data_IF_700189600856
#
_entry.id   IF_700189600856
#
_cell.length_a   1.000
_cell.length_b   1.000
_cell.length_c   1.000
_cell.angle_alpha   90.00
_cell.angle_beta   90.00
_cell.angle_gamma   90.00
#
_symmetry.space_group_name_H-M   'P 1'
#
loop_
_entity.id
_entity.type
_entity.pdbx_description
1 polymer ?
#
# COMPACT_ATOMS: atom_id res chain seq x y z
N UNK A 1 -4.62 8.62 -0.91
CA UNK A 1 -5.12 8.20 -1.61
C UNK A 1 -5.77 8.79 -2.86
N UNK A 2 -5.17 8.36 -4.00
CA UNK A 2 -5.17 9.25 -5.17
C UNK A 2 -6.27 8.27 -5.98
N UNK A 3 -7.42 9.15 -7.01
CA UNK A 3 -7.67 8.34 -8.12
C UNK A 3 -6.86 7.80 -9.19
N UNK A 4 -7.48 6.45 -9.43
CA UNK A 4 -6.63 5.48 -10.75
C UNK A 4 -7.31 5.86 -12.34
N UNK A 5 -6.99 4.85 -13.06
CA UNK A 5 -7.17 4.92 -14.28
C UNK A 5 -8.82 4.49 -15.11
N UNK A 6 -9.30 3.96 -14.01
CA UNK A 6 -10.11 3.39 -14.38
C UNK A 6 -11.58 4.23 -14.58
N UNK A 7 -11.80 5.23 -14.30
CA UNK A 7 -13.01 6.07 -15.03
C UNK A 7 -12.43 7.08 -15.82
N UNK A 8 -11.34 7.15 -16.15
CA UNK A 8 -10.27 8.52 -17.09
C UNK A 8 -10.19 7.49 -18.69
N UNK A 9 -11.13 6.40 -18.65
CA UNK A 9 -11.37 6.08 -20.03
C UNK A 9 -11.71 6.93 -21.05
N UNK A 10 -11.19 6.77 -22.43
CA UNK A 10 -11.39 7.90 -23.12
C UNK A 10 -12.04 8.88 -23.54
N UNK A 11 -11.24 9.31 -21.84
CA UNK A 11 -11.58 11.21 -21.87
C UNK A 11 -12.59 11.82 -20.92
N UNK A 12 -13.06 10.84 -20.72
CA UNK A 12 -14.40 10.62 -19.80
C UNK A 12 -14.52 12.07 -18.20
N UNK A 13 -15.17 12.60 -17.90
CA UNK A 13 -15.29 13.22 -16.92
C UNK A 13 -15.80 12.60 -15.70
N UNK A 14 -15.05 12.73 -14.70
CA UNK A 14 -15.07 11.80 -13.59
C UNK A 14 -15.19 12.70 -11.98
N UNK A 15 -16.07 12.28 -11.01
CA UNK A 15 -15.98 12.42 -9.63
C UNK A 15 -15.08 11.30 -8.79
N UNK A 16 -14.68 12.17 -7.70
CA UNK A 16 -14.09 10.81 -7.35
C UNK A 16 -12.83 11.63 -5.93
N UNK A 17 -13.90 10.87 -4.76
CA UNK A 17 -13.62 11.01 -3.26
C UNK A 17 -12.56 10.33 -2.94
N UNK A 18 -11.45 10.80 -2.02
CA UNK A 18 -10.35 9.64 -2.07
C UNK A 18 -10.52 9.19 -0.37
N UNK A 19 -11.68 9.35 0.03
CA UNK A 19 -12.25 9.11 1.50
C UNK A 19 -11.48 9.94 2.23
N UNK A 20 -12.09 9.55 3.73
CA UNK A 20 -12.24 9.66 5.17
C UNK A 20 -10.62 9.17 6.01
N UNK A 21 -9.83 9.57 6.23
CA UNK A 21 -8.96 8.97 6.81
C UNK A 21 -9.45 8.29 8.62
N UNK A 22 -9.21 7.56 8.90
CA UNK A 22 -9.94 6.77 10.98
C UNK A 22 -9.06 5.99 10.90
N UNK A 23 -8.65 6.01 12.14
CA UNK A 23 -7.69 4.68 13.24
C UNK A 23 -7.79 3.63 12.06
N UNK A 24 -6.71 3.05 11.12
CA UNK A 24 -6.63 1.86 10.52
C UNK A 24 -7.84 1.65 9.53
N UNK A 25 -8.48 2.46 9.10
CA UNK A 25 -9.51 2.37 8.49
C UNK A 25 -9.80 3.93 7.77
N UNK A 26 -10.04 3.28 6.48
CA UNK A 26 -10.39 4.82 5.43
C UNK A 26 -12.29 4.05 4.64
N UNK A 27 -12.35 5.05 4.92
CA UNK A 27 -14.00 5.22 5.23
C UNK A 27 -14.75 5.86 3.25
N UNK A 28 -15.24 5.58 3.08
CA UNK A 28 -16.21 6.81 1.88
C UNK A 28 -15.54 6.98 0.67
N UNK A 29 -14.83 5.91 0.59
CA UNK A 29 -13.85 5.86 -0.75
C UNK A 29 -15.25 5.40 -2.14
N UNK A 30 -14.93 6.73 -3.13
CA UNK A 30 -16.71 6.40 -4.28
C UNK A 30 -15.67 7.28 -5.49
N UNK A 31 -15.78 6.90 -6.60
CA UNK A 31 -16.25 7.79 -7.60
C UNK A 31 -17.11 7.23 -8.68
N UNK A 32 -17.32 8.04 -9.49
CA UNK A 32 -18.42 7.91 -10.92
C UNK A 32 -18.04 8.30 -12.12
N UNK A 33 -18.39 7.66 -13.37
CA UNK A 33 -18.30 8.70 -14.48
C UNK A 33 -19.34 9.75 -14.70
N UNK A 34 -19.28 10.87 -14.82
CA UNK A 34 -20.09 12.09 -15.67
C UNK A 34 -20.51 11.73 -16.79
N UNK A 35 -21.82 11.76 -16.77
CA UNK A 35 -22.92 12.11 -17.88
C UNK A 35 -22.98 10.22 -18.44
N UNK A 36 -22.99 10.08 -19.71
CA UNK A 36 -23.17 8.99 -20.45
C UNK A 36 -21.94 7.84 -20.30
N UNK A 37 -20.78 7.68 -19.85
CA UNK A 37 -19.87 7.59 -20.45
C UNK A 37 -19.79 5.77 -19.60
N UNK A 38 -18.70 5.14 -19.93
CA UNK A 38 -18.65 3.38 -18.76
C UNK A 38 -17.55 2.94 -18.69
N UNK A 39 -16.83 2.37 -17.76
CA UNK A 39 -15.81 1.75 -17.98
C UNK A 39 -15.89 0.50 -18.61
N UNK A 40 -15.34 0.07 -19.36
CA UNK A 40 -15.27 -0.74 -20.54
C UNK A 40 -14.47 -2.03 -20.75
N UNK A 41 -12.81 -1.42 -19.80
CA UNK A 41 -11.34 -2.38 -19.54
C UNK A 41 -11.17 -1.82 -17.86
N UNK A 42 -10.70 -3.32 -18.00
CA UNK A 42 -10.20 -3.27 -16.34
C UNK A 42 -8.88 -2.15 -16.43
N UNK A 43 -9.13 -1.61 -14.92
CA UNK A 43 -8.22 -0.99 -15.14
C UNK A 43 -8.05 -0.03 -13.09
N UNK A 44 -7.56 0.42 -12.72
CA UNK A 44 -6.88 1.19 -11.32
C UNK A 44 -8.69 1.85 -11.04
N UNK A 45 -9.03 1.29 -10.11
CA UNK A 45 -9.62 2.19 -9.28
C UNK A 45 -9.13 3.17 -8.91
N UNK A 46 -8.19 3.04 -7.47
CA UNK A 46 -7.65 4.13 -6.99
C UNK A 46 -5.95 3.41 -6.07
N UNK A 47 -5.06 3.97 -5.57
CA UNK A 47 -4.26 3.74 -5.27
C UNK A 47 -3.63 4.68 -3.82
N UNK A 48 -3.93 3.80 -2.85
CA UNK A 48 -3.63 3.54 -1.29
C UNK A 48 -2.38 3.73 -1.37
N UNK A 49 -1.37 4.82 -0.69
CA UNK A 49 -0.22 4.62 -0.33
C UNK A 49 -0.01 4.90 1.11
N UNK A 50 0.89 3.90 1.74
CA UNK A 50 0.70 3.84 3.46
C UNK A 50 2.42 3.29 3.54
N UNK A 51 2.43 4.16 4.48
CA UNK A 51 3.65 4.11 5.38
C UNK A 51 3.65 3.07 6.53
N UNK A 52 4.99 2.70 6.91
CA UNK A 52 5.64 1.57 7.69
C UNK A 52 6.08 2.44 8.89
N UNK A 53 6.05 2.08 10.08
CA UNK A 53 6.85 2.27 11.19
C UNK A 53 8.05 1.88 10.99
N UNK A 54 9.45 2.65 11.30
CA UNK A 54 10.95 2.36 11.22
C UNK A 54 11.41 0.86 12.44
N UNK A 55 11.36 -0.22 11.92
CA UNK A 55 11.95 -0.97 12.83
C UNK A 55 10.65 -2.49 13.03
N UNK A 56 9.09 -2.04 12.53
CA UNK A 56 8.04 -2.93 13.17
C UNK A 56 8.43 -3.99 11.46
N UNK A 57 8.10 -4.88 12.31
CA UNK A 57 7.70 -6.44 11.32
C UNK A 57 6.36 -6.69 11.70
N UNK A 58 5.81 -7.25 10.82
CA UNK A 58 4.49 -8.58 10.62
C UNK A 58 3.84 -8.31 9.83
N UNK A 59 2.74 -8.80 9.69
CA UNK A 59 1.54 -8.77 8.82
C UNK A 59 0.38 -7.83 8.73
N UNK A 60 0.38 -6.65 7.54
CA UNK A 60 -0.24 -5.64 7.57
C UNK A 60 -1.56 -6.57 6.77
N UNK A 61 -3.05 -6.69 6.97
CA UNK A 61 -3.79 -7.23 6.43
C UNK A 61 -4.73 -5.93 5.69
N UNK A 62 -5.18 -6.32 4.63
CA UNK A 62 -5.85 -5.26 3.61
C UNK A 62 -7.36 -5.97 3.64
N UNK A 63 -8.40 -5.12 4.17
CA UNK A 63 -9.72 -5.68 4.10
C UNK A 63 -10.78 -4.48 3.02
N UNK A 64 -11.24 -4.96 2.16
CA UNK A 64 -12.20 -4.47 1.39
C UNK A 64 -13.31 -4.71 2.39
N UNK A 65 -14.33 -3.67 2.28
CA UNK A 65 -15.42 -4.16 3.02
C UNK A 65 -16.67 -3.45 2.49
N UNK A 66 -17.88 -3.61 2.37
CA UNK A 66 -19.12 -3.11 2.05
C UNK A 66 -18.56 -2.40 0.16
N UNK A 67 -18.48 -3.25 -0.71
CA UNK A 67 -18.19 -2.93 -1.46
C UNK A 67 -18.98 -2.99 -2.74
N UNK A 68 -19.61 -1.88 -3.46
CA UNK A 68 -20.64 -1.80 -4.62
C UNK A 68 -20.71 -1.45 -5.41
N UNK A 69 -20.70 -1.71 -6.69
CA UNK A 69 -20.42 -1.39 -8.14
C UNK A 69 -21.52 -1.36 -8.81
N UNK A 70 -22.04 -0.28 -9.61
CA UNK A 70 -22.99 -0.43 -10.51
C UNK A 70 -22.65 -0.02 -11.95
N UNK A 71 -23.49 -0.35 -12.65
CA UNK A 71 -23.37 0.15 -14.18
C UNK A 71 -23.66 1.82 -14.34
N UNK A 72 -24.11 2.10 -15.89
CA UNK A 72 -24.25 3.61 -16.04
C UNK A 72 -25.61 3.66 -15.59
N UNK A 73 -26.56 2.54 -15.88
CA UNK A 73 -27.69 2.03 -15.65
C UNK A 73 -28.11 2.37 -13.96
N UNK A 74 -27.03 2.06 -13.18
CA UNK A 74 -27.55 2.42 -12.04
C UNK A 74 -27.46 1.09 -11.41
N UNK A 75 -27.66 -0.34 -12.07
CA UNK A 75 -27.89 -1.60 -11.88
C UNK A 75 -26.54 -2.15 -11.07
N UNK A 76 -27.05 -2.88 -10.38
CA UNK A 76 -25.77 -3.30 -9.22
C UNK A 76 -25.30 -4.30 -10.04
N UNK A 77 -23.78 -4.41 -9.99
CA UNK A 77 -22.61 -5.53 -10.73
C UNK A 77 -22.52 -6.06 -9.79
N UNK A 78 -22.36 -7.43 -10.35
CA UNK A 78 -21.84 -8.81 -9.44
C UNK A 78 -20.78 -8.50 -9.36
N UNK A 79 -20.45 -8.42 -8.19
CA UNK A 79 -18.63 -8.12 -7.55
C UNK A 79 -17.87 -9.19 -7.08
N UNK A 80 -16.85 -9.03 -7.29
CA UNK A 80 -16.06 -10.42 -6.21
C UNK A 80 -14.81 -10.12 -5.60
N UNK A 81 -14.88 -9.23 -4.61
CA UNK A 81 -14.07 -8.88 -2.87
C UNK A 81 -12.10 -10.00 -3.45
N UNK A 82 -11.16 -9.48 -3.38
CA UNK A 82 -9.93 -9.79 -2.93
C UNK A 82 -9.39 -8.88 -2.09
N UNK A 83 -8.82 -9.70 -1.06
CA UNK A 83 -8.59 -8.83 -0.20
C UNK A 83 -6.32 -9.34 0.37
N UNK A 84 -5.77 -8.50 0.38
CA UNK A 84 -4.25 -9.08 0.44
C UNK A 84 -3.86 -8.32 1.85
N UNK A 85 -2.80 -8.56 1.90
CA UNK A 85 -1.80 -8.03 3.08
C UNK A 85 -0.30 -7.79 2.48
N UNK A 86 0.45 -7.08 3.25
CA UNK A 86 1.69 -6.23 3.14
C UNK A 86 2.49 -7.21 4.52
N UNK A 87 3.38 -7.67 3.80
CA UNK A 87 4.73 -8.16 4.86
C UNK A 87 5.54 -6.92 4.75
N UNK A 88 5.63 -6.81 6.01
CA UNK A 88 6.51 -5.86 6.77
C UNK A 88 8.15 -6.81 7.28
N UNK A 89 9.10 -6.90 6.17
CA UNK A 89 10.30 -7.58 6.98
C UNK A 89 11.19 -6.42 7.42
N UNK A 90 12.55 -7.13 7.55
CA UNK A 90 13.66 -6.20 8.10
C UNK A 90 13.92 -5.50 6.91
N UNK A 91 14.32 -3.81 7.36
CA UNK A 91 15.06 -2.96 6.55
C UNK A 91 16.95 -3.80 6.22
N UNK A 92 16.76 -3.64 5.43
CA UNK A 92 18.25 -4.03 4.86
C UNK A 92 19.35 -3.11 5.47
N UNK A 93 19.20 -2.02 6.19
CA UNK A 93 19.95 -0.84 6.74
C UNK A 93 19.95 -1.68 8.43
N UNK A 94 19.26 -1.87 9.05
CA UNK A 94 19.69 -2.89 9.73
C UNK A 94 20.81 -4.42 10.02
N UNK A 95 20.16 -4.79 8.97
CA UNK A 95 21.42 -5.93 8.83
C UNK A 95 22.76 -5.28 8.44
N UNK A 96 22.70 -4.39 8.10
CA UNK A 96 24.16 -3.98 7.02
C UNK A 96 24.91 -3.20 8.28
N UNK A 97 23.66 -1.81 9.21
CA UNK A 97 24.75 -1.84 10.55
C UNK A 97 25.29 -2.53 11.83
N UNK A 98 24.17 -3.54 12.05
CA UNK A 98 24.76 -5.18 12.65
C UNK A 98 25.97 -5.78 11.87
N UNK A 99 26.17 -6.14 10.78
CA UNK A 99 27.08 -6.42 10.09
C UNK A 99 28.80 -6.03 10.83
N UNK A 100 28.38 -3.84 10.34
CA UNK A 100 29.39 -3.45 10.43
C UNK A 100 29.97 -3.21 11.59
N UNK A 101 28.92 -3.28 12.38
CA UNK A 101 29.39 -3.07 14.32
C UNK A 101 29.94 -4.10 14.96
N UNK A 102 29.76 -5.03 14.40
CA UNK A 102 30.08 -6.70 14.71
C UNK A 102 31.28 -6.69 14.22
N UNK A 103 31.80 -6.91 12.33
CA UNK A 103 32.81 -6.23 12.13
C UNK A 103 33.86 -4.95 12.60
N UNK A 104 33.56 -4.36 13.35
CA UNK A 104 34.31 -3.41 13.76
C UNK A 104 34.54 -3.85 15.23
N UNK A 105 33.59 -4.21 15.94
CA UNK A 105 33.55 -5.22 17.39
C UNK A 105 35.35 -6.21 17.13
N UNK A 106 34.93 -7.13 16.06
CA UNK A 106 36.17 -8.38 16.07
C UNK A 106 37.46 -7.81 15.98
N UNK A 107 37.39 -6.48 15.04
CA UNK A 107 38.70 -5.90 14.60
C UNK A 107 39.14 -5.20 15.81
N UNK A 108 38.56 -4.65 17.04
CA UNK A 108 38.97 -4.29 18.17
C UNK A 108 39.92 -5.08 18.80
N UNK A 109 39.43 -6.35 19.13
CA UNK A 109 39.14 -7.25 19.58
C UNK A 109 40.74 -8.31 19.67
N UNK A 110 40.66 -8.22 18.19
CA UNK A 110 41.53 -8.63 16.91
C UNK A 110 43.52 -7.73 17.64
N UNK A 111 42.83 -6.24 17.40
CA UNK A 111 43.86 -5.43 17.63
C UNK A 111 44.37 -5.63 19.05
N UNK A 112 43.62 -5.43 20.13
CA UNK A 112 43.61 -5.49 21.39
C UNK A 112 44.67 -6.95 22.07
N UNK A 113 43.62 -8.30 21.11
CA UNK A 113 44.88 -9.67 21.94
C UNK A 113 46.12 -9.59 21.16
N UNK A 114 46.65 -8.68 20.04
CA UNK A 114 47.88 -8.39 19.88
C UNK A 114 49.28 -7.49 20.08
N UNK A 115 48.65 -6.86 21.46
CA UNK A 115 49.04 -5.75 22.14
C UNK A 115 49.73 -7.08 23.60
N UNK A 116 49.24 -7.59 23.34
CA UNK A 116 49.30 -8.12 25.09
C UNK A 116 50.37 -9.91 24.61
N UNK A 117 50.95 -9.92 23.36
CA UNK A 117 52.10 -11.16 23.12
C UNK A 117 52.90 -10.32 22.91
#
# INVERSE_FOLDING_TARGET
>A
MTEGDLFKQNGTETFFNPGQKDTGTLKNVYGCILGKGEASTSARFATVTLSSTPGKRGVAQIYLQNVTVSSREGNAVQTRVKNTSIILTKTRNYDNFQRELIKRLVEELALKRQSYA
#
